data_IF_012643089375
#
_entry.id   IF_012643089375
#
_cell.length_a   1.000
_cell.length_b   1.000
_cell.length_c   1.000
_cell.angle_alpha   90.00
_cell.angle_beta   90.00
_cell.angle_gamma   90.00
#
_symmetry.space_group_name_H-M   'P 1'
#
loop_
_entity.id
_entity.type
_entity.pdbx_description
1 polymer ?
#
# COMPACT_ATOMS: atom_id res chain seq x y z
N UNK A 1 0.32 3.75 -10.64
CA UNK A 1 0.01 3.99 -10.48
C UNK A 1 -0.12 5.67 -10.36
N UNK A 2 1.24 5.58 -9.21
CA UNK A 2 1.43 7.15 -8.19
C UNK A 2 2.18 8.23 -9.65
N UNK A 3 2.73 7.59 -10.03
CA UNK A 3 3.49 8.44 -11.17
C UNK A 3 2.84 8.62 -12.76
N UNK A 4 1.77 7.99 -13.02
CA UNK A 4 0.70 8.45 -13.64
C UNK A 4 -0.20 9.43 -13.12
N UNK A 5 -0.36 9.18 -11.86
CA UNK A 5 -1.65 10.50 -11.20
C UNK A 5 -0.66 11.37 -11.57
N UNK A 6 0.83 11.97 -11.06
CA UNK A 6 1.35 13.17 -11.09
C UNK A 6 1.68 13.28 -12.71
N UNK A 7 1.56 12.43 -13.63
CA UNK A 7 1.97 12.66 -14.99
C UNK A 7 0.86 13.94 -15.58
N UNK A 8 -0.71 12.79 -15.32
CA UNK A 8 -2.15 13.42 -15.53
C UNK A 8 -2.27 14.79 -15.08
N UNK A 9 -1.75 15.68 -13.84
CA UNK A 9 -2.17 16.66 -12.82
C UNK A 9 -0.78 17.46 -13.54
N UNK A 10 0.50 16.86 -14.29
CA UNK A 10 1.23 17.69 -14.80
C UNK A 10 0.51 18.09 -16.29
N UNK A 11 -0.51 17.72 -16.66
CA UNK A 11 -0.56 17.28 -18.61
C UNK A 11 0.71 16.92 -19.27
N UNK A 12 1.63 16.06 -18.93
CA UNK A 12 2.52 16.00 -19.71
C UNK A 12 2.38 14.29 -20.23
N UNK A 13 1.78 14.75 -21.65
CA UNK A 13 1.34 13.31 -22.33
C UNK A 13 2.86 12.60 -22.29
N UNK A 14 4.03 12.53 -22.51
CA UNK A 14 5.03 11.86 -22.50
C UNK A 14 5.15 10.85 -21.38
N UNK A 15 4.96 11.91 -20.27
CA UNK A 15 5.03 10.99 -18.75
C UNK A 15 3.90 10.20 -18.71
N UNK A 16 2.77 10.23 -19.09
CA UNK A 16 1.79 9.34 -19.07
C UNK A 16 2.01 8.46 -19.75
N UNK A 17 2.24 8.59 -21.34
CA UNK A 17 3.05 7.21 -21.77
C UNK A 17 3.92 6.12 -21.24
N UNK A 18 4.81 7.15 -20.61
CA UNK A 18 6.06 6.41 -20.12
C UNK A 18 5.07 5.72 -18.29
N UNK A 19 4.55 6.30 -17.94
CA UNK A 19 3.76 5.56 -16.09
C UNK A 19 2.92 4.58 -16.88
N UNK A 20 2.08 4.74 -17.73
CA UNK A 20 1.39 3.78 -18.33
C UNK A 20 2.14 2.41 -18.78
N UNK A 21 2.93 2.51 -19.60
CA UNK A 21 4.27 1.32 -20.54
C UNK A 21 4.90 1.17 -18.94
N UNK A 22 4.75 2.05 -17.97
CA UNK A 22 5.95 0.96 -17.37
C UNK A 22 4.77 0.53 -16.13
N UNK A 23 3.46 0.79 -16.25
CA UNK A 23 2.63 -0.07 -15.09
C UNK A 23 2.01 -0.77 -15.90
N UNK A 24 1.88 -1.55 -17.36
CA UNK A 24 1.70 -2.48 -18.02
C UNK A 24 2.72 -3.62 -18.13
N UNK A 25 4.49 -2.78 -18.01
CA UNK A 25 5.32 -3.56 -17.71
C UNK A 25 5.83 -4.62 -16.55
N UNK A 26 4.91 -3.34 -15.85
CA UNK A 26 5.30 -4.00 -13.82
C UNK A 26 4.00 -4.78 -13.72
N UNK A 27 2.83 -5.20 -13.95
CA UNK A 27 1.97 -5.48 -13.96
C UNK A 27 2.15 -6.97 -13.47
N UNK A 28 1.64 -7.04 -12.17
CA UNK A 28 1.70 -8.52 -11.66
C UNK A 28 -0.05 -8.82 -11.21
N UNK A 29 -0.34 -10.03 -11.58
CA UNK A 29 -1.72 -10.46 -10.93
C UNK A 29 -1.15 -10.84 -9.53
N UNK A 30 -1.72 -10.19 -8.29
CA UNK A 30 -1.49 -11.07 -6.71
C UNK A 30 -2.79 -12.32 -6.94
N UNK A 31 -3.71 -12.21 -7.32
CA UNK A 31 -4.78 -13.25 -6.95
C UNK A 31 -5.66 -12.80 -7.55
N UNK A 32 -7.04 -14.01 -8.30
CA UNK A 32 -7.69 -13.74 -8.70
C UNK A 32 -8.80 -12.90 -7.79
N UNK A 33 -9.42 -11.61 -7.76
CA UNK A 33 -10.57 -10.89 -7.03
C UNK A 33 -11.48 -11.81 -6.73
N UNK A 34 -12.17 -12.02 -5.73
CA UNK A 34 -13.33 -12.74 -5.20
C UNK A 34 -13.74 -11.96 -4.06
N UNK A 35 -14.74 -12.31 -3.44
CA UNK A 35 -15.26 -11.35 -2.14
C UNK A 35 -15.48 -12.20 -1.14
N UNK A 36 -16.00 -11.38 0.30
CA UNK A 36 -16.15 -11.89 1.25
C UNK A 36 -17.21 -11.09 2.45
N UNK A 37 -18.05 -12.21 3.14
CA UNK A 37 -18.63 -11.65 4.46
C UNK A 37 -17.97 -11.69 5.55
N UNK A 38 -16.88 -12.68 5.44
CA UNK A 38 -16.74 -13.67 6.95
C UNK A 38 -15.95 -12.40 7.69
N UNK A 39 -15.83 -11.22 7.07
CA UNK A 39 -15.01 -10.34 8.06
C UNK A 39 -14.88 -8.70 7.11
N UNK A 40 -14.70 -7.96 8.19
CA UNK A 40 -14.71 -6.63 7.19
C UNK A 40 -12.88 -6.52 7.32
N UNK A 41 -12.67 -4.97 6.64
CA UNK A 41 -11.67 -4.21 6.30
C UNK A 41 -10.61 -4.58 8.14
N UNK A 42 -11.09 -4.04 8.66
CA UNK A 42 -10.46 -3.93 10.00
C UNK A 42 -9.83 -5.54 10.45
N UNK A 43 -11.00 -6.04 10.95
CA UNK A 43 -10.46 -7.43 10.91
C UNK A 43 -9.76 -8.32 9.89
N UNK A 44 -9.74 -8.56 8.57
CA UNK A 44 -8.50 -8.43 7.76
C UNK A 44 -7.27 -8.43 8.16
N UNK A 45 -7.39 -6.51 8.08
CA UNK A 45 -5.95 -5.98 8.48
C UNK A 45 -5.28 -6.92 10.02
N UNK A 46 -6.14 -6.91 11.00
CA UNK A 46 -5.12 -7.64 12.01
C UNK A 46 -5.52 -8.84 12.08
N UNK A 47 -5.91 -9.82 11.41
CA UNK A 47 -5.64 -11.27 10.59
C UNK A 47 -4.43 -11.43 9.85
N UNK A 48 -4.10 -10.53 9.23
CA UNK A 48 -2.98 -10.17 8.25
C UNK A 48 -2.11 -9.97 9.40
N UNK A 49 -1.94 -9.21 9.66
CA UNK A 49 -0.88 -8.88 11.30
C UNK A 49 -0.55 -9.72 12.10
N UNK A 50 -1.44 -10.77 12.24
CA UNK A 50 -1.30 -12.05 13.33
C UNK A 50 -0.57 -12.48 12.68
N UNK A 51 -0.79 -12.87 11.30
CA UNK A 51 -0.98 -13.84 10.40
C UNK A 51 0.78 -14.06 9.58
N UNK A 52 1.56 -12.67 9.80
CA UNK A 52 2.51 -12.24 8.75
C UNK A 52 3.34 -11.98 10.47
N UNK A 53 2.98 -11.90 11.44
CA UNK A 53 4.22 -11.41 12.06
C UNK A 53 5.80 -11.88 12.41
N UNK A 54 5.65 -13.24 12.33
CA UNK A 54 6.67 -14.13 12.62
C UNK A 54 7.39 -14.24 11.41
N UNK A 55 6.90 -13.38 10.13
CA UNK A 55 7.32 -13.68 8.65
C UNK A 55 8.55 -12.77 8.21
N UNK A 56 9.41 -13.54 7.85
CA UNK A 56 10.52 -13.13 6.66
C UNK A 56 10.61 -13.08 5.64
N UNK A 57 10.69 -12.44 4.68
CA UNK A 57 11.00 -12.63 2.86
C UNK A 57 12.41 -12.42 2.48
N UNK A 58 12.61 -13.11 1.87
CA UNK A 58 13.76 -13.52 0.81
C UNK A 58 14.00 -12.59 0.19
N UNK A 59 13.14 -11.44 -0.46
CA UNK A 59 12.91 -10.59 -1.60
C UNK A 59 13.77 -9.24 -1.25
N UNK A 60 14.69 -8.59 -1.42
CA UNK A 60 15.34 -7.40 -1.37
C UNK A 60 14.49 -6.27 -1.69
N UNK A 61 13.71 -6.46 -2.61
CA UNK A 61 12.39 -5.49 -3.29
C UNK A 61 11.37 -5.38 -3.16
N UNK A 62 10.21 -4.25 -2.61
CA UNK A 62 9.23 -4.53 -2.05
C UNK A 62 8.33 -5.64 -3.16
N UNK A 63 8.22 -5.27 -4.56
CA UNK A 63 7.46 -5.93 -5.38
C UNK A 63 7.73 -7.07 -5.26
N UNK A 64 8.97 -8.29 -5.33
CA UNK A 64 9.05 -9.12 -5.13
C UNK A 64 8.66 -9.69 -3.72
N UNK A 65 8.83 -9.13 -2.45
CA UNK A 65 7.89 -9.41 -1.36
C UNK A 65 6.57 -9.11 -1.52
N UNK A 66 5.82 -8.41 -1.71
CA UNK A 66 4.27 -8.39 -2.61
C UNK A 66 3.95 -9.96 -3.10
N UNK A 67 5.01 -10.14 -3.52
CA UNK A 67 4.54 -11.38 -4.98
C UNK A 67 4.72 -13.06 -3.78
N UNK A 68 6.22 -12.84 -3.08
CA UNK A 68 6.09 -13.58 -2.02
C UNK A 68 4.77 -13.89 -1.18
N UNK A 69 4.20 -13.06 -0.71
CA UNK A 69 2.77 -12.69 -0.01
C UNK A 69 1.58 -13.33 -0.77
N UNK A 70 1.72 -12.67 -2.24
CA UNK A 70 0.65 -13.76 -2.85
C UNK A 70 0.47 -14.95 -3.37
N UNK A 71 1.56 -15.63 -2.97
CA UNK A 71 1.79 -17.01 -3.29
C UNK A 71 1.55 -17.61 -2.07
N UNK A 72 1.87 -17.27 -0.76
CA UNK A 72 1.99 -17.70 0.71
C UNK A 72 0.38 -18.43 0.94
N UNK A 73 0.51 -19.16 1.53
CA UNK A 73 -1.05 -19.92 1.99
C UNK A 73 -1.62 -18.86 3.24
N UNK A 74 -0.78 -18.35 3.78
CA UNK A 74 -1.39 -17.33 4.78
C UNK A 74 -2.48 -16.26 4.61
N UNK A 75 -2.00 -15.54 3.10
CA UNK A 75 -2.48 -14.47 2.59
C UNK A 75 -3.49 -15.09 1.70
N UNK A 76 -3.29 -16.21 0.94
CA UNK A 76 -4.51 -16.52 0.03
C UNK A 76 -6.17 -16.74 0.62
N UNK A 77 -6.05 -17.22 2.23
CA UNK A 77 -7.00 -17.67 3.02
C UNK A 77 -7.34 -15.87 3.42
N UNK A 78 -7.01 -15.33 3.03
CA UNK A 78 -7.15 -14.02 3.51
C UNK A 78 -7.26 -12.57 2.80
N UNK A 79 -6.96 -12.96 0.88
CA UNK A 79 -7.17 -12.52 0.33
C UNK A 79 -8.87 -11.89 -0.70
N UNK A 80 -9.77 -12.48 -0.13
CA UNK A 80 -10.99 -12.31 -0.70
C UNK A 80 -11.08 -10.76 0.10
N UNK A 81 -11.42 -9.94 -0.28
CA UNK A 81 -11.85 -8.51 -0.48
C UNK A 81 -12.87 -8.82 0.15
N UNK A 82 -13.75 -7.80 1.89
CA UNK A 82 -14.78 -7.34 2.26
C UNK A 82 -15.75 -6.66 1.49
N UNK A 83 -17.16 -7.18 1.37
CA UNK A 83 -17.73 -6.85 0.43
C UNK A 83 -18.14 -5.35 1.06
N UNK A 84 -18.39 -4.96 1.86
CA UNK A 84 -18.36 -3.62 2.37
C UNK A 84 -17.38 -2.72 2.55
N UNK A 85 -16.79 -2.84 1.33
CA UNK A 85 -15.21 -1.88 1.64
C UNK A 85 -15.95 -0.88 0.82
N UNK A 86 -15.42 0.76 1.48
CA UNK A 86 -15.70 1.78 0.64
C UNK A 86 -14.21 2.77 0.58
N UNK A 87 -14.22 3.70 0.29
CA UNK A 87 -12.73 4.86 0.46
C UNK A 87 -12.63 5.43 1.33
N UNK A 88 -14.00 6.02 2.28
CA UNK A 88 -14.01 6.13 3.63
C UNK A 88 -12.93 4.86 4.46
N UNK A 89 -13.40 3.79 4.55
CA UNK A 89 -12.87 2.75 5.17
C UNK A 89 -11.67 2.73 5.26
N UNK A 90 -11.39 2.55 3.54
CA UNK A 90 -9.36 2.82 3.29
C UNK A 90 -8.56 3.60 3.72
N UNK A 91 -9.18 4.79 3.44
CA UNK A 91 -8.85 5.79 3.93
C UNK A 91 -8.16 5.82 5.54
N UNK A 92 -9.31 5.79 6.10
CA UNK A 92 -9.14 5.59 7.74
C UNK A 92 -8.12 4.53 8.42
N UNK A 93 -8.32 3.36 7.48
CA UNK A 93 -7.61 2.26 8.19
C UNK A 93 -6.09 2.86 7.45
N UNK A 94 -5.82 2.89 6.03
CA UNK A 94 -3.94 3.28 5.89
C UNK A 94 -3.89 4.22 6.23
N UNK A 95 -4.57 4.87 6.90
CA UNK A 95 -3.87 6.94 7.76
C UNK A 95 -3.67 5.76 9.23
N UNK A 96 -4.40 5.22 10.17
CA UNK A 96 -4.35 4.35 11.18
C UNK A 96 -2.74 4.05 11.28
N UNK A 97 -2.69 2.83 10.25
CA UNK A 97 -1.80 2.10 10.64
C UNK A 97 -0.67 2.79 10.07
N UNK A 98 -0.49 3.65 9.47
CA UNK A 98 0.79 4.10 9.55
C UNK A 98 1.18 4.76 10.52
N UNK A 99 0.64 5.97 11.11
CA UNK A 99 0.50 6.63 12.04
C UNK A 99 1.00 5.70 13.44
N UNK A 100 0.72 4.47 13.60
CA UNK A 100 1.16 3.62 14.07
C UNK A 100 2.43 2.87 14.13
N UNK A 101 2.63 2.55 13.01
CA UNK A 101 4.30 2.18 13.02
C UNK A 101 5.14 2.85 12.29
N UNK A 102 5.26 4.16 11.52
CA UNK A 102 5.43 5.27 11.07
C UNK A 102 6.49 4.59 9.40
N UNK A 103 5.79 2.97 9.06
CA UNK A 103 6.50 2.34 8.34
C UNK A 103 6.46 3.21 7.05
N UNK A 104 7.64 3.01 5.77
CA UNK A 104 7.15 3.62 4.92
C UNK A 104 6.91 3.13 3.31
N UNK A 105 6.11 1.57 3.55
CA UNK A 105 5.85 0.61 3.12
C UNK A 105 4.41 1.34 2.96
N UNK A 106 3.92 1.46 4.67
CA UNK A 106 2.37 2.01 4.54
C UNK A 106 2.02 3.72 4.56
N UNK A 107 3.14 4.48 4.61
CA UNK A 107 3.11 5.73 3.56
C UNK A 107 3.11 5.50 2.03
N UNK A 108 3.65 4.19 1.51
CA UNK A 108 3.40 4.23 0.06
C UNK A 108 1.60 4.05 0.14
N UNK A 109 1.69 3.21 0.65
CA UNK A 109 -0.14 3.19 1.03
C UNK A 109 -0.97 4.65 0.88
N UNK A 110 -0.47 5.27 1.78
CA UNK A 110 -1.24 6.78 1.57
C UNK A 110 -1.32 7.08 0.37
N UNK A 111 -0.15 7.36 -0.19
CA UNK A 111 0.21 7.98 -1.57
C UNK A 111 -0.36 6.99 -2.62
N UNK A 112 -0.34 6.25 -2.62
CA UNK A 112 -1.31 4.99 -3.31
C UNK A 112 -2.69 5.17 -3.72
N UNK A 113 -3.26 5.34 -2.53
CA UNK A 113 -4.86 5.45 -2.37
C UNK A 113 -5.23 7.25 -2.48
N UNK A 114 -3.87 7.64 -2.32
CA UNK A 114 -4.08 9.36 -2.94
C UNK A 114 -4.67 9.28 -4.72
N UNK A 115 -3.08 8.59 -5.14
CA UNK A 115 -3.30 8.57 -6.93
C UNK A 115 -4.58 7.83 -6.87
N UNK A 116 -4.66 6.55 -6.32
CA UNK A 116 -6.18 6.07 -6.67
C UNK A 116 -7.51 7.00 -7.10
N UNK A 117 -7.60 7.85 -6.10
CA UNK A 117 -8.32 8.61 -5.67
C UNK A 117 -8.49 9.37 -7.01
N UNK A 118 -7.41 10.25 -7.19
CA UNK A 118 -7.00 10.90 -8.68
C UNK A 118 -7.60 10.29 -10.31
N UNK A 119 -7.52 9.17 -9.83
CA UNK A 119 -7.51 8.23 -11.12
C UNK A 119 -9.13 7.51 -11.36
N UNK A 120 -9.62 7.76 -9.97
CA UNK A 120 -11.29 7.27 -10.09
C UNK A 120 -11.97 7.60 -11.24
N UNK A 121 -11.95 8.39 -11.96
CA UNK A 121 -12.59 8.72 -13.06
C UNK A 121 -12.67 8.48 -14.45
N UNK A 122 -10.86 7.69 -14.44
CA UNK A 122 -10.81 6.90 -15.84
C UNK A 122 -11.12 5.38 -15.65
N UNK A 123 -11.53 4.97 -14.32
CA UNK A 123 -12.01 3.72 -13.85
C UNK A 123 -13.80 3.42 -14.58
N UNK A 124 -13.69 2.30 -15.47
CA UNK A 124 -15.31 1.46 -15.52
C UNK A 124 -16.05 1.64 -14.50
N UNK A 125 -15.56 0.68 -13.95
CA UNK A 125 -15.91 0.45 -12.08
C UNK A 125 -15.24 0.89 -11.34
N UNK A 126 -15.79 1.87 -10.96
CA UNK A 126 -14.71 2.60 -9.17
C UNK A 126 -14.87 1.36 -7.95
N UNK A 127 -15.96 0.52 -8.06
CA UNK A 127 -16.28 -0.24 -7.18
C UNK A 127 -15.26 -1.19 -7.10
N UNK A 128 -15.03 -1.68 -8.46
CA UNK A 128 -13.91 -3.38 -8.63
C UNK A 128 -12.67 -2.51 -8.45
N UNK A 129 -12.28 -1.12 -9.27
CA UNK A 129 -11.06 -0.71 -8.47
C UNK A 129 -10.68 -0.47 -7.47
N UNK A 130 -11.59 -0.07 -6.87
CA UNK A 130 -11.16 -0.14 -5.23
C UNK A 130 -11.50 -1.40 -4.43
N UNK A 131 -11.50 -2.52 -4.76
CA UNK A 131 -11.46 -3.99 -4.53
C UNK A 131 -10.03 -4.44 -5.14
N UNK A 132 -9.53 -3.91 -5.74
CA UNK A 132 -8.07 -4.23 -6.57
C UNK A 132 -7.36 -3.33 -6.23
N UNK A 133 -7.67 -2.36 -5.53
CA UNK A 133 -6.63 -1.50 -4.65
C UNK A 133 -6.35 -2.02 -3.47
N UNK A 134 -7.38 -2.38 -2.72
CA UNK A 134 -7.54 -2.88 -1.45
C UNK A 134 -6.70 -4.47 -1.77
N UNK A 135 -6.86 -5.16 -2.35
CA UNK A 135 -5.91 -6.55 -2.51
C UNK A 135 -4.49 -5.99 -2.33
N UNK A 136 -4.39 -5.13 -3.25
CA UNK A 136 -3.31 -4.77 -3.30
C UNK A 136 -2.37 -4.13 -2.18
N UNK A 137 -3.57 -3.37 -1.54
CA UNK A 137 -2.63 -2.48 0.21
C UNK A 137 -2.16 -3.69 0.77
N UNK A 138 -3.64 -4.61 1.05
CA UNK A 138 -3.31 -5.99 2.18
C UNK A 138 -1.95 -6.36 1.65
N UNK A 139 -1.92 -7.06 0.57
CA UNK A 139 -0.90 -7.92 -0.14
C UNK A 139 0.96 -7.02 0.87
N UNK A 140 0.21 -5.81 0.38
CA UNK A 140 1.78 -4.69 0.50
C UNK A 140 1.74 -4.65 2.17
N UNK A 141 0.72 -4.47 2.74
CA UNK A 141 0.64 -4.47 4.38
C UNK A 141 1.31 -5.94 4.55
N UNK A 142 0.66 -6.92 4.62
CA UNK A 142 1.10 -8.48 5.16
C UNK A 142 2.66 -8.20 5.21
N UNK A 143 3.25 -7.40 3.99
CA UNK A 143 5.18 -7.85 3.89
C UNK A 143 5.98 -6.86 5.14
N UNK A 144 4.68 -6.08 5.70
CA UNK A 144 5.37 -5.32 7.00
C UNK A 144 5.38 -6.52 8.52
N UNK A 145 4.80 -7.36 8.13
CA UNK A 145 4.76 -8.09 9.61
C UNK A 145 4.94 -8.10 10.79
N UNK A 146 6.18 -8.34 10.91
CA UNK A 146 6.99 -8.34 12.47
C UNK A 146 6.87 -6.66 12.55
N UNK A 147 7.10 -5.38 11.78
CA UNK A 147 7.03 -4.33 12.28
C UNK A 147 5.55 -3.83 12.75
N UNK A 148 4.95 -4.37 12.54
CA UNK A 148 3.38 -4.04 12.69
C UNK A 148 2.96 -4.02 14.13
N UNK A 149 3.83 -5.08 15.02
CA UNK A 149 3.56 -4.87 16.47
C UNK A 149 4.33 -4.51 17.25
N UNK A 150 5.19 -3.44 16.61
CA UNK A 150 6.45 -2.50 17.15
C UNK A 150 6.10 -1.88 18.12
N UNK A 151 5.30 -1.04 18.74
CA UNK A 151 5.00 0.11 19.61
C UNK A 151 6.15 0.93 18.55
N UNK A 152 5.64 2.35 18.72
CA UNK A 152 6.13 3.86 17.79
C UNK A 152 7.04 3.81 18.99
N UNK A 153 8.76 3.36 18.70
CA UNK A 153 10.10 3.98 18.87
C UNK A 153 9.23 5.89 18.95
N UNK A 154 9.27 6.01 20.08
CA UNK A 154 9.34 7.50 20.28
C UNK A 154 10.47 7.90 19.39
N UNK A 155 10.31 8.26 18.27
CA UNK A 155 11.95 8.68 17.47
C UNK A 155 11.87 10.09 18.54
N UNK A 156 13.62 10.63 19.05
CA UNK A 156 13.79 11.56 19.54
C UNK A 156 13.26 12.64 18.64
N UNK A 157 12.74 13.73 19.46
CA UNK A 157 12.48 14.90 18.89
C UNK A 157 14.12 15.37 18.75
N UNK A 158 14.12 14.40 17.20
CA UNK A 158 15.67 15.40 16.25
C UNK A 158 15.55 16.68 16.44
N UNK A 159 16.19 17.45 16.93
CA UNK A 159 16.02 18.79 16.50
C UNK A 159 15.86 19.66 15.41
N UNK A 160 15.05 19.77 14.98
CA UNK A 160 14.38 20.19 13.67
C UNK A 160 15.65 20.99 12.87
N UNK A 161 16.75 20.42 12.47
CA UNK A 161 17.11 21.31 11.66
C UNK A 161 16.55 21.53 10.37
N UNK A 162 16.68 22.87 9.97
CA UNK A 162 16.58 23.33 8.72
C UNK A 162 17.40 23.13 7.99
N UNK A 163 16.24 22.76 6.48
CA UNK A 163 17.19 21.96 5.35
C UNK A 163 18.57 22.57 5.13
N UNK A 164 18.36 23.97 5.55
CA UNK A 164 19.73 24.73 5.16
C UNK A 164 20.79 23.75 6.51
N UNK A 165 20.91 23.61 7.44
CA UNK A 165 21.46 23.05 8.62
C UNK A 165 22.04 21.52 7.95
N UNK A 166 21.43 20.60 7.22
CA UNK A 166 21.40 19.28 7.18
C UNK A 166 22.39 19.61 5.82
N UNK A 167 22.12 20.83 5.13
CA UNK A 167 23.30 20.30 3.76
C UNK A 167 24.44 20.93 4.21
N UNK A 168 24.82 21.51 5.46
CA UNK A 168 25.83 21.96 5.79
C UNK A 168 26.86 21.25 6.42
N UNK A 169 26.14 20.15 7.39
CA UNK A 169 26.80 19.09 7.58
C UNK A 169 27.46 18.36 7.01
N UNK A 170 27.09 18.22 5.25
CA UNK A 170 27.65 16.84 4.69
C UNK A 170 28.99 17.54 3.63
N UNK A 171 29.13 18.67 4.39
CA UNK A 171 30.76 19.03 3.19
C UNK A 171 31.65 18.92 5.04
#
# INVERSE_FOLDING_TARGET
MIRLSCAIKSQQQREIAYALAYWVQSYQLITPLSLTEKYNAEQQLKQLAYAFSNSSFQANNMSQRIFEVAQHPNYLKLAPVPVDITIEKVLQLVVEYYRKTNNSTLLHGITALHAFIELLQYFPDQQTALQWFWQSYTAAFATVGKNLQQPRDVLPTSPHLSWLETITRLR
#
